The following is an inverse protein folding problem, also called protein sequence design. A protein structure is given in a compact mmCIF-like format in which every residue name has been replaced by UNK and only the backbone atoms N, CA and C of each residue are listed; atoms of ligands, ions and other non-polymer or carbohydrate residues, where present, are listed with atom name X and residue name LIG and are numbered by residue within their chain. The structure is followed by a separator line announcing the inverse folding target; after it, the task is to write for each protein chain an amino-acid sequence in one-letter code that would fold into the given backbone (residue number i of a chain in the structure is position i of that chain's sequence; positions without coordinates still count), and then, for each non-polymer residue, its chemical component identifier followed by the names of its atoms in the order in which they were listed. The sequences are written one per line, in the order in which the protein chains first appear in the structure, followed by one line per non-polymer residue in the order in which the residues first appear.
data_IF_136508819556
#
_entry.id   IF_136508819556
#
_cell.length_a   1.000
_cell.length_b   1.000
_cell.length_c   1.000
_cell.angle_alpha   90.00
_cell.angle_beta   90.00
_cell.angle_gamma   90.00
#
_symmetry.space_group_name_H-M   'P 1'
#
loop_
_entity.id
_entity.type
_entity.pdbx_description
1 polymer ?
#
# COMPACT_ATOMS: atom_id res chain seq x y z
N UNK A 1 13.84 0.70 9.47
CA UNK A 1 13.24 1.42 8.59
C UNK A 1 13.17 0.78 7.15
N UNK A 2 11.95 0.34 6.47
CA UNK A 2 12.42 -0.37 5.46
C UNK A 2 13.62 0.20 4.42
N UNK A 3 14.28 -0.73 3.38
CA UNK A 3 14.86 -0.65 2.51
C UNK A 3 14.14 0.57 1.18
N UNK A 4 13.36 0.13 0.79
CA UNK A 4 12.17 0.21 -0.14
C UNK A 4 11.19 0.89 0.05
N UNK A 5 10.63 2.19 -0.57
CA UNK A 5 9.55 2.46 -0.57
C UNK A 5 8.51 2.22 -1.48
N UNK A 6 7.39 1.71 -1.90
CA UNK A 6 6.14 1.75 -2.71
C UNK A 6 5.22 3.08 -2.17
N UNK A 7 5.24 3.76 -3.12
CA UNK A 7 4.33 5.25 -2.78
C UNK A 7 2.89 4.75 -3.69
N UNK A 8 1.39 4.64 -3.15
CA UNK A 8 0.38 4.62 -4.27
C UNK A 8 -0.09 5.91 -4.57
N UNK A 9 -1.15 5.80 -5.98
CA UNK A 9 -1.36 6.53 -5.80
C UNK A 9 -3.05 6.38 -6.58
N UNK A 10 -3.38 7.35 -7.06
CA UNK A 10 -4.79 7.02 -8.28
C UNK A 10 -4.69 6.03 -9.51
N UNK A 11 -3.02 6.81 -10.09
CA UNK A 11 -2.54 6.36 -11.24
C UNK A 11 -2.46 4.76 -11.50
N UNK A 12 -1.66 4.24 -10.15
CA UNK A 12 -1.21 2.77 -9.96
C UNK A 12 -1.49 2.01 -9.45
N UNK A 13 -3.01 2.16 -8.70
CA UNK A 13 -4.15 1.67 -7.47
C UNK A 13 -4.21 0.30 -8.26
N UNK A 14 -4.67 -0.08 -9.69
CA UNK A 14 -4.77 -1.07 -10.32
C UNK A 14 -2.78 -2.06 -10.41
N UNK A 15 -2.13 -1.53 -10.13
CA UNK A 15 -0.77 -2.31 -10.82
C UNK A 15 -0.23 -2.41 -8.81
N UNK A 16 -1.02 -1.92 -7.71
CA UNK A 16 -0.38 -2.16 -6.43
C UNK A 16 -0.05 -3.39 -6.33
N UNK A 17 -0.84 -4.69 -6.45
CA UNK A 17 -1.00 -5.93 -5.83
C UNK A 17 -0.13 -6.86 -6.31
N UNK A 18 0.51 -6.36 -8.18
CA UNK A 18 1.38 -7.09 -8.21
C UNK A 18 2.82 -6.62 -8.13
N UNK A 19 3.03 -5.07 -8.10
CA UNK A 19 4.31 -4.51 -7.39
C UNK A 19 4.49 -4.97 -6.20
N UNK A 20 3.49 -5.11 -5.11
CA UNK A 20 3.77 -5.50 -3.85
C UNK A 20 3.71 -7.38 -3.88
N UNK A 21 3.88 -7.86 -4.60
CA UNK A 21 4.53 -9.27 -4.74
C UNK A 21 5.86 -9.20 -5.63
N UNK A 22 6.06 -8.28 -6.27
CA UNK A 22 7.29 -8.23 -6.76
C UNK A 22 8.67 -7.60 -5.63
N UNK A 23 8.10 -7.02 -4.84
CA UNK A 23 9.06 -6.01 -3.69
C UNK A 23 9.68 -7.30 -3.11
N UNK A 24 10.72 -6.76 -2.73
CA UNK A 24 12.07 -7.63 -1.84
C UNK A 24 11.31 -7.63 -0.38
N UNK A 25 11.11 -8.84 0.19
CA UNK A 25 10.79 -8.87 1.77
C UNK A 25 10.94 -7.58 2.70
N UNK A 26 10.52 -7.08 3.50
CA UNK A 26 11.04 -5.82 4.60
C UNK A 26 10.96 -4.62 3.70
N UNK A 27 10.04 -4.55 2.26
CA UNK A 27 9.59 -3.30 1.69
C UNK A 27 8.76 -2.73 2.51
N UNK A 28 8.23 -1.25 2.29
CA UNK A 28 7.32 -0.85 2.90
C UNK A 28 5.81 -0.18 1.73
N UNK A 29 5.15 0.03 1.95
CA UNK A 29 3.84 0.85 0.90
C UNK A 29 3.54 2.07 1.99
N UNK A 30 3.39 3.02 1.27
CA UNK A 30 2.66 4.14 1.55
C UNK A 30 1.33 4.33 0.51
N UNK A 31 0.39 4.34 1.87
CA UNK A 31 -0.83 4.58 1.10
C UNK A 31 -1.26 5.87 0.91
N UNK A 32 -1.49 7.09 -0.22
CA UNK A 32 -2.18 8.30 -0.02
C UNK A 32 -3.10 8.65 -1.01
N UNK A 33 -4.43 7.66 -1.15
CA UNK A 33 -5.76 8.28 -2.21
C UNK A 33 -6.34 9.00 -1.12
N UNK A 34 -6.13 10.44 -2.00
CA UNK A 34 -6.96 10.98 -1.40
C UNK A 34 -7.86 11.44 -1.39
N UNK A 35 -8.38 10.88 -2.88
CA UNK A 35 -9.55 11.12 -4.08
C UNK A 35 -10.86 10.10 -3.59
N UNK A 36 -9.77 9.27 -2.56
CA UNK A 36 -10.96 8.40 -2.29
C UNK A 36 -12.22 8.71 -1.50
N UNK A 37 -13.31 8.72 -1.23
CA UNK A 37 -14.32 8.90 0.10
C UNK A 37 -13.84 8.23 1.24
N UNK A 38 -13.55 8.36 2.90
CA UNK A 38 -12.98 7.87 3.88
C UNK A 38 -13.22 6.18 4.02
N UNK A 39 -14.62 5.75 3.93
CA UNK A 39 -14.53 4.49 3.77
C UNK A 39 -13.81 3.58 2.84
N UNK A 40 -14.43 4.40 1.55
CA UNK A 40 -13.38 3.38 0.53
C UNK A 40 -11.86 3.48 0.49
N UNK A 41 -11.30 4.22 0.88
CA UNK A 41 -9.83 4.70 0.88
C UNK A 41 -9.15 3.93 2.50
N UNK A 42 -10.42 3.36 3.62
CA UNK A 42 -9.89 2.63 4.42
C UNK A 42 -9.99 1.15 4.03
N UNK A 43 -10.99 0.77 3.33
CA UNK A 43 -11.34 -0.68 2.77
C UNK A 43 -10.12 -1.05 1.66
N UNK A 44 -9.87 0.07 0.84
CA UNK A 44 -8.89 -0.28 -0.13
C UNK A 44 -7.96 -0.76 1.05
N UNK A 45 -7.17 0.52 1.79
CA UNK A 45 -5.89 0.02 2.44
C UNK A 45 -5.96 -0.96 3.18
N UNK A 46 -7.16 -1.37 4.14
CA UNK A 46 -7.00 -2.78 5.04
C UNK A 46 -6.35 -4.24 3.57
N UNK A 47 -7.16 -3.63 2.18
CA UNK A 47 -7.60 -5.00 1.86
C UNK A 47 -5.50 -5.02 1.13
N UNK A 48 -4.85 -3.73 0.48
CA UNK A 48 -3.47 -3.76 0.90
C UNK A 48 -2.18 -3.74 1.96
N UNK A 49 -2.88 -3.48 2.98
CA UNK A 49 -1.99 -3.89 4.57
C UNK A 49 -2.35 -5.38 4.62
N UNK A 50 -3.52 -6.46 4.31
CA UNK A 50 -3.19 -7.79 4.06
C UNK A 50 -2.11 -8.63 3.54
N UNK A 51 -2.11 -7.94 2.12
CA UNK A 51 -1.33 -8.02 1.46
C UNK A 51 0.20 -8.09 2.07
N UNK A 52 0.81 -7.17 2.12
CA UNK A 52 1.84 -6.43 2.92
C UNK A 52 1.99 -7.52 4.11
N UNK A 53 1.06 -7.79 4.77
CA UNK A 53 1.69 -8.86 6.03
C UNK A 53 1.69 -9.80 5.19
N UNK A 54 1.17 -10.65 4.81
CA UNK A 54 1.53 -11.72 3.88
C UNK A 54 2.93 -11.83 3.18
N UNK A 55 3.63 -10.57 2.43
CA UNK A 55 4.99 -10.52 1.91
C UNK A 55 6.02 -10.16 3.09
N UNK A 56 5.50 -10.14 3.96
CA UNK A 56 6.69 -9.61 4.95
C UNK A 56 6.83 -7.95 4.86
N UNK A 57 5.95 -7.82 4.21
CA UNK A 57 6.23 -5.21 3.90
C UNK A 57 5.40 -4.85 5.62
N UNK A 58 6.03 -3.60 5.91
CA UNK A 58 5.19 -2.82 6.40
C UNK A 58 4.32 -1.89 5.62
N UNK A 59 2.76 -1.25 6.51
CA UNK A 59 2.08 -0.89 5.20
C UNK A 59 1.56 0.55 6.22
N UNK A 60 1.52 1.95 5.58
CA UNK A 60 1.37 3.25 6.23
C UNK A 60 0.04 3.82 5.62
N UNK A 61 -0.70 4.34 6.05
CA UNK A 61 -1.81 5.16 5.93
C UNK A 61 -0.82 6.61 5.66
N UNK A 62 -1.00 6.70 4.65
CA UNK A 62 -0.68 8.82 4.51
C UNK A 62 -1.71 9.61 4.79
N UNK A 63 -1.50 10.83 5.93
CA UNK A 63 -2.51 12.01 5.65
C UNK A 63 -3.40 11.39 6.67
N UNK A 64 -3.73 12.35 7.58
CA UNK A 64 -4.72 12.54 8.84
C UNK A 64 -6.16 12.41 8.24
#
# INVERSE_FOLDING_TARGET
MPAAWLVSDRRNDGLLEAALRALPRGSGLIFRHYHLPPCERAARFRRLQRLCRRAGHCAVLAGT
#
